data_IF_343889838454
#
_entry.id   IF_343889838454
#
_cell.length_a   1.000
_cell.length_b   1.000
_cell.length_c   1.000
_cell.angle_alpha   90.00
_cell.angle_beta   90.00
_cell.angle_gamma   90.00
#
_symmetry.space_group_name_H-M   'P 1'
#
loop_
_entity.id
_entity.type
_entity.pdbx_description
1 polymer ?
#
# COMPACT_ATOMS: atom_id res chain seq x y z
N UNK A 1 -12.26 18.41 -13.01
CA UNK A 1 -13.23 18.21 -12.22
C UNK A 1 -13.68 17.63 -13.92
N UNK A 2 -14.37 16.38 -13.50
CA UNK A 2 -14.32 15.91 -14.93
C UNK A 2 -16.05 15.99 -15.25
N UNK A 3 -16.34 16.73 -16.54
CA UNK A 3 -17.59 16.96 -17.02
C UNK A 3 -17.99 15.91 -17.91
N UNK A 4 -19.46 16.18 -17.69
CA UNK A 4 -20.17 15.04 -18.29
C UNK A 4 -19.84 15.03 -19.40
N UNK A 5 -19.99 16.26 -20.51
CA UNK A 5 -19.42 16.25 -22.19
C UNK A 5 -18.01 15.13 -22.00
N UNK A 6 -17.11 15.53 -20.88
CA UNK A 6 -15.50 15.22 -21.17
C UNK A 6 -16.06 13.60 -21.01
N UNK A 7 -16.71 12.90 -20.00
CA UNK A 7 -16.85 11.60 -19.98
C UNK A 7 -17.54 11.04 -20.85
N UNK A 8 -18.84 11.33 -21.43
CA UNK A 8 -19.59 10.99 -22.58
C UNK A 8 -18.30 10.76 -23.68
N UNK A 9 -16.98 11.60 -24.39
CA UNK A 9 -16.42 11.94 -25.23
C UNK A 9 -15.26 10.71 -24.81
N UNK A 10 -14.81 10.18 -23.17
CA UNK A 10 -14.06 9.27 -22.99
C UNK A 10 -14.26 7.58 -23.35
N UNK A 11 -16.25 7.49 -22.90
CA UNK A 11 -16.81 6.27 -23.53
C UNK A 11 -17.05 6.12 -24.80
N UNK A 12 -16.53 7.02 -25.68
CA UNK A 12 -17.17 7.12 -26.93
C UNK A 12 -15.77 6.92 -28.08
N UNK A 13 -14.31 6.68 -26.56
CA UNK A 13 -13.61 6.20 -27.61
C UNK A 13 -12.83 4.73 -27.05
N UNK A 14 -13.73 4.43 -26.21
CA UNK A 14 -14.21 3.04 -25.54
C UNK A 14 -13.06 2.99 -24.01
N UNK A 15 -13.14 3.85 -23.68
CA UNK A 15 -12.66 3.98 -21.94
C UNK A 15 -13.51 3.22 -21.48
N UNK A 16 -13.75 2.49 -20.55
CA UNK A 16 -14.93 1.52 -20.16
C UNK A 16 -14.43 1.79 -18.36
N UNK A 17 -13.66 2.37 -18.04
CA UNK A 17 -13.69 2.72 -16.27
C UNK A 17 -13.01 3.98 -16.10
N UNK A 18 -13.67 5.72 -15.95
CA UNK A 18 -13.24 6.43 -16.57
C UNK A 18 -13.04 7.46 -15.34
N UNK A 19 -12.36 7.88 -14.78
CA UNK A 19 -11.69 8.78 -13.48
C UNK A 19 -13.04 10.01 -13.21
N UNK A 20 -14.09 9.91 -12.62
CA UNK A 20 -14.56 11.26 -11.97
C UNK A 20 -13.94 11.82 -11.08
N UNK A 21 -13.70 13.40 -11.28
CA UNK A 21 -13.14 13.87 -9.82
C UNK A 21 -13.07 15.47 -9.52
N UNK A 22 -13.00 15.38 -8.57
CA UNK A 22 -12.84 16.90 -7.76
C UNK A 22 -11.86 17.35 -6.83
N UNK A 23 -11.11 18.47 -7.02
CA UNK A 23 -10.15 19.08 -6.52
C UNK A 23 -10.27 19.87 -5.93
N UNK A 24 -10.00 20.03 -4.43
CA UNK A 24 -9.85 20.98 -3.03
C UNK A 24 -8.64 21.67 -2.83
N UNK A 25 -8.74 22.58 -2.36
CA UNK A 25 -7.75 22.84 -0.84
C UNK A 25 -7.54 22.11 -0.30
N UNK A 26 -6.09 21.95 0.35
CA UNK A 26 -6.15 20.96 1.47
C UNK A 26 -5.37 21.28 2.74
N UNK A 27 -5.96 22.73 2.92
CA UNK A 27 -5.33 23.71 4.18
C UNK A 27 -5.58 22.88 5.55
N UNK A 28 -6.63 22.87 5.65
CA UNK A 28 -7.05 22.58 6.80
C UNK A 28 -7.46 20.86 6.96
N UNK A 29 -7.05 20.28 6.21
CA UNK A 29 -7.15 18.57 6.23
C UNK A 29 -5.57 17.86 5.87
N UNK A 30 -5.38 16.75 6.69
CA UNK A 30 -4.50 16.12 6.45
C UNK A 30 -4.67 14.97 5.97
N UNK A 31 -3.50 14.11 5.12
CA UNK A 31 -4.17 12.65 4.73
C UNK A 31 -4.71 11.60 6.31
N UNK A 32 -3.67 11.71 7.37
CA UNK A 32 -4.27 11.41 8.77
C UNK A 32 -5.64 11.60 8.94
N UNK A 33 -5.59 12.47 9.47
CA UNK A 33 -7.12 13.48 9.42
C UNK A 33 -8.26 12.98 8.43
N UNK A 34 -8.05 12.75 7.01
CA UNK A 34 -9.23 11.78 6.18
C UNK A 34 -9.27 10.83 6.41
N UNK A 35 -8.31 9.95 6.61
CA UNK A 35 -8.23 8.36 6.68
C UNK A 35 -8.89 8.42 8.00
N UNK A 36 -9.19 9.12 9.01
CA UNK A 36 -9.58 8.71 10.63
C UNK A 36 -11.15 8.99 10.18
N UNK A 37 -11.83 9.73 9.46
CA UNK A 37 -13.09 9.94 9.09
C UNK A 37 -13.55 8.22 8.20
N UNK A 38 -12.40 7.62 7.37
CA UNK A 38 -13.16 7.07 6.66
C UNK A 38 -12.55 5.64 6.94
N UNK A 39 -12.14 5.45 8.31
CA UNK A 39 -11.49 4.63 9.01
C UNK A 39 -12.67 3.45 9.25
N UNK A 40 -13.89 3.47 9.61
CA UNK A 40 -15.41 2.55 9.47
C UNK A 40 -15.22 1.70 8.19
N UNK A 41 -14.86 2.02 6.93
CA UNK A 41 -14.94 1.26 6.13
C UNK A 41 -14.21 -0.01 6.35
N UNK A 42 -14.43 -1.16 6.11
CA UNK A 42 -14.35 -2.65 5.96
C UNK A 42 -12.77 -2.71 4.93
N UNK A 43 -12.51 -2.03 4.12
CA UNK A 43 -11.11 -1.83 3.00
C UNK A 43 -10.68 -0.85 3.07
N UNK A 44 -9.97 -0.40 3.85
CA UNK A 44 -9.10 1.17 3.45
C UNK A 44 -7.47 0.78 3.29
N UNK A 45 -7.06 1.98 2.83
CA UNK A 45 -5.38 2.21 2.71
C UNK A 45 -5.41 3.75 3.09
N UNK A 46 -4.09 4.25 3.44
CA UNK A 46 -2.94 5.42 3.85
C UNK A 46 -1.52 4.96 3.27
N UNK A 47 -1.54 5.46 2.37
CA UNK A 47 -0.11 5.61 2.08
C UNK A 47 0.44 7.20 2.07
N UNK A 48 1.70 7.20 2.85
CA UNK A 48 2.39 8.77 2.78
C UNK A 48 3.55 8.40 2.63
N UNK A 49 4.62 9.52 1.78
CA UNK A 49 6.16 9.68 2.18
C UNK A 49 6.18 10.93 3.06
N UNK A 50 6.90 10.44 4.19
CA UNK A 50 6.84 11.77 4.96
C UNK A 50 8.42 12.18 4.64
N UNK A 51 9.42 11.63 4.24
CA UNK A 51 10.67 12.04 3.86
C UNK A 51 11.18 11.84 2.42
N UNK A 52 11.74 12.78 2.04
CA UNK A 52 12.43 12.62 0.41
C UNK A 52 12.19 13.89 -0.14
N UNK A 53 11.99 14.27 0.07
CA UNK A 53 11.62 15.95 -0.55
C UNK A 53 10.70 16.08 -1.39
N UNK A 54 10.78 16.87 -2.64
CA UNK A 54 9.74 17.51 -4.01
C UNK A 54 9.54 16.46 -4.46
N UNK A 55 10.54 15.41 -4.67
CA UNK A 55 10.18 14.30 -6.21
C UNK A 55 9.35 13.15 -5.57
N UNK A 56 9.77 13.00 -4.29
CA UNK A 56 10.06 11.50 -3.29
C UNK A 56 8.38 11.30 -2.57
N UNK A 57 8.27 12.85 -1.77
CA UNK A 57 7.01 12.76 -0.86
C UNK A 57 5.92 13.51 -1.18
N UNK A 58 5.50 13.82 -2.50
CA UNK A 58 4.93 14.73 -3.14
C UNK A 58 3.54 14.35 -3.10
N UNK A 59 3.43 13.10 -2.79
CA UNK A 59 1.52 12.95 -2.93
C UNK A 59 1.23 11.83 -1.87
N UNK A 60 0.24 11.44 -0.83
CA UNK A 60 -0.19 11.01 -0.47
C UNK A 60 -1.18 10.61 -0.35
N UNK A 61 -1.90 9.20 -0.32
CA UNK A 61 -3.00 8.09 -1.14
C UNK A 61 -4.03 7.31 -0.09
N UNK A 62 -4.75 7.99 -0.19
CA UNK A 62 -6.13 7.47 0.75
C UNK A 62 -6.77 6.56 -0.36
N UNK A 63 -7.35 4.68 0.18
CA UNK A 63 -8.06 4.33 -0.81
C UNK A 63 -9.23 3.72 -0.27
N UNK A 64 -10.28 3.28 -0.92
CA UNK A 64 -11.62 2.80 -0.30
C UNK A 64 -11.41 1.31 -0.87
N UNK A 65 -11.93 -0.16 -0.56
CA UNK A 65 -12.19 -1.17 -1.45
C UNK A 65 -13.36 -1.25 -1.20
N UNK A 66 -14.19 -0.71 -2.05
CA UNK A 66 -15.39 -0.92 -2.24
C UNK A 66 -16.04 -1.74 -3.16
N UNK A 67 -15.03 -2.66 -4.29
CA UNK A 67 -15.13 -3.91 -5.18
C UNK A 67 -14.89 -4.95 -4.71
N UNK A 68 -14.04 -5.35 -5.98
CA UNK A 68 -13.85 -6.69 -5.96
C UNK A 68 -12.36 -6.82 -4.73
N UNK A 69 -12.36 -7.93 -4.48
CA UNK A 69 -10.93 -7.86 -3.23
C UNK A 69 -10.45 -9.44 -4.13
N UNK A 70 -9.48 -9.44 -3.77
CA UNK A 70 -8.72 -11.17 -4.48
C UNK A 70 -8.04 -11.71 -3.27
N UNK A 71 -8.30 -12.99 -3.28
CA UNK A 71 -6.64 -13.19 -1.59
C UNK A 71 -6.90 -14.85 -2.31
N UNK A 72 -5.51 -14.85 -1.89
CA UNK A 72 -5.12 -16.29 -2.57
C UNK A 72 -3.94 -17.04 -1.32
N UNK A 73 -4.25 -18.56 -0.68
CA UNK A 73 -3.67 -19.19 -0.23
C UNK A 73 -3.46 -20.38 -0.97
N UNK A 74 -2.04 -20.92 -0.46
CA UNK A 74 -2.05 -22.18 -0.86
C UNK A 74 -2.58 -22.41 -2.16
N UNK A 75 -2.25 -21.79 -3.04
CA UNK A 75 -2.70 -21.70 -4.37
C UNK A 75 -4.28 -22.17 -4.78
N UNK A 76 -5.34 -21.88 -3.31
CA UNK A 76 -6.57 -21.35 -3.74
C UNK A 76 -7.25 -20.29 -3.63
N UNK A 77 -7.44 -19.58 -4.89
CA UNK A 77 -7.74 -18.07 -5.50
C UNK A 77 -9.13 -17.86 -4.59
N UNK A 78 -9.73 -16.93 -3.69
CA UNK A 78 -11.01 -16.37 -3.53
C UNK A 78 -11.07 -15.17 -4.09
N UNK A 79 -12.17 -15.39 -4.59
CA UNK A 79 -12.43 -13.42 -5.41
C UNK A 79 -14.12 -13.32 -4.16
N UNK A 80 -13.98 -12.22 -3.46
CA UNK A 80 -15.36 -11.37 -3.17
C UNK A 80 -15.70 -10.31 -4.47
N UNK A 81 -17.21 -10.14 -5.28
CA UNK A 81 -17.28 -9.19 -5.97
C UNK A 81 -18.17 -8.08 -5.25
N UNK A 82 -18.02 -7.01 -5.74
CA UNK A 82 -18.94 -5.97 -5.34
C UNK A 82 -20.45 -6.07 -4.48
N UNK A 83 -20.88 -7.34 -5.09
CA UNK A 83 -22.34 -7.81 -4.40
C UNK A 83 -22.16 -8.18 -3.17
N UNK A 84 -20.72 -8.95 -2.82
CA UNK A 84 -21.03 -9.58 -1.41
C UNK A 84 -20.76 -10.84 -1.95
N UNK A 85 -21.06 -11.15 -3.18
CA UNK A 85 -20.90 -13.40 -3.67
C UNK A 85 -19.27 -13.38 -3.28
N UNK A 86 -19.15 -14.28 -3.22
CA UNK A 86 -17.38 -15.33 -2.76
C UNK A 86 -17.50 -16.30 -3.80
N UNK A 87 -16.44 -16.57 -4.19
CA UNK A 87 -16.24 -17.77 -5.03
C UNK A 87 -14.49 -18.44 -4.97
N UNK A 88 -14.25 -19.59 -4.77
CA UNK A 88 -13.42 -19.89 -4.56
C UNK A 88 -12.68 -21.00 -5.30
N UNK A 89 -11.48 -20.63 -5.89
CA UNK A 89 -11.03 -21.99 -7.35
C UNK A 89 -9.47 -22.15 -7.02
N UNK A 90 -9.13 -23.19 -7.58
CA UNK A 90 -7.98 -23.59 -7.55
C UNK A 90 -6.54 -22.96 -8.58
N UNK A 91 -5.78 -22.21 -8.21
CA UNK A 91 -5.23 -21.19 -9.07
C UNK A 91 -3.92 -21.47 -8.73
N UNK A 92 -2.98 -21.65 -9.74
CA UNK A 92 -1.55 -22.06 -9.76
C UNK A 92 -0.70 -20.94 -9.58
N UNK A 93 -0.85 -19.99 -10.72
CA UNK A 93 -0.70 -18.75 -10.44
C UNK A 93 -1.77 -17.56 -10.71
N UNK A 94 -2.08 -17.25 -9.72
CA UNK A 94 -2.88 -15.86 -9.35
C UNK A 94 -2.19 -14.62 -10.24
N UNK A 95 -1.22 -14.18 -10.08
CA UNK A 95 -0.34 -13.21 -10.88
C UNK A 95 -0.95 -13.21 -12.32
N UNK A 96 -1.21 -14.63 -13.23
CA UNK A 96 -1.77 -13.99 -14.05
C UNK A 96 -3.17 -14.08 -14.30
N UNK A 97 -4.15 -14.39 -13.62
CA UNK A 97 -4.80 -14.29 -13.45
C UNK A 97 -5.53 -12.70 -13.14
N UNK A 98 -4.31 -12.03 -11.77
CA UNK A 98 -4.59 -11.10 -12.08
C UNK A 98 -4.32 -9.91 -12.74
N UNK A 99 -3.40 -10.11 -14.00
CA UNK A 99 -3.23 -9.37 -15.45
C UNK A 99 -4.20 -9.77 -15.93
N UNK A 100 -4.79 -10.76 -16.46
CA UNK A 100 -5.91 -10.85 -16.91
C UNK A 100 -7.32 -9.95 -16.59
N UNK A 101 -7.31 -10.28 -15.17
CA UNK A 101 -8.41 -9.32 -14.89
C UNK A 101 -8.17 -7.61 -14.99
N UNK A 102 -6.87 -7.46 -14.89
CA UNK A 102 -6.59 -6.00 -14.87
C UNK A 102 -6.83 -5.66 -16.21
N UNK A 103 -6.38 -6.36 -17.39
CA UNK A 103 -6.60 -6.37 -19.20
C UNK A 103 -7.83 -5.74 -19.17
N UNK A 104 -8.91 -5.88 -18.27
CA UNK A 104 -10.38 -6.01 -18.91
C UNK A 104 -10.86 -4.53 -18.70
N UNK A 105 -9.60 -3.73 -18.25
CA UNK A 105 -10.22 -2.21 -17.88
C UNK A 105 -9.20 -1.61 -18.95
N UNK A 106 -10.00 -0.60 -19.43
CA UNK A 106 -9.35 0.50 -20.49
C UNK A 106 -9.61 2.09 -19.79
N UNK A 107 -8.89 2.48 -19.03
CA UNK A 107 -8.68 3.82 -17.98
C UNK A 107 -7.73 5.16 -18.70
N UNK A 108 -8.08 6.20 -18.60
CA UNK A 108 -7.98 7.00 -19.25
C UNK A 108 -6.45 7.69 -18.71
N UNK A 109 -5.32 8.26 -19.20
CA UNK A 109 -4.09 7.97 -18.41
C UNK A 109 -3.95 10.05 -18.59
N UNK A 110 -2.87 10.31 -18.05
CA UNK A 110 -2.41 11.54 -17.88
C UNK A 110 -2.73 12.27 -19.19
N UNK A 111 -2.52 11.87 -20.49
CA UNK A 111 -2.56 12.26 -22.02
C UNK A 111 -3.92 12.91 -21.69
N UNK A 112 -4.78 12.02 -21.82
CA UNK A 112 -6.51 12.41 -21.58
C UNK A 112 -6.87 13.14 -20.84
N UNK A 113 -5.98 12.98 -19.70
CA UNK A 113 -6.37 14.05 -18.17
C UNK A 113 -5.34 14.35 -17.59
N UNK A 114 -4.71 15.39 -18.07
CA UNK A 114 -3.02 15.80 -17.67
C UNK A 114 -3.33 16.37 -16.64
N UNK A 115 -4.43 16.98 -15.91
CA UNK A 115 -4.75 17.31 -14.22
C UNK A 115 -4.40 16.57 -13.07
N UNK A 116 -4.87 15.09 -13.35
CA UNK A 116 -4.74 13.53 -12.47
C UNK A 116 -3.85 13.68 -12.14
N UNK A 117 -3.45 13.25 -10.71
CA UNK A 117 -2.14 12.77 -10.06
C UNK A 117 -1.51 11.30 -11.03
N UNK A 118 -0.69 10.64 -10.90
CA UNK A 118 -0.64 9.96 -11.76
C UNK A 118 -0.83 8.39 -11.39
N UNK A 119 -1.07 8.00 -10.11
CA UNK A 119 -1.98 7.05 -9.59
C UNK A 119 -3.10 7.85 -9.05
N UNK A 120 -4.17 6.74 -9.95
CA UNK A 120 -6.31 7.33 -9.30
C UNK A 120 -6.81 6.46 -9.31
N UNK A 121 -6.22 5.22 -9.16
CA UNK A 121 -6.92 3.45 -8.27
C UNK A 121 -6.10 2.67 -9.17
N UNK A 122 -6.88 1.47 -8.83
CA UNK A 122 -6.19 0.32 -9.32
C UNK A 122 -6.20 -0.80 -7.85
N UNK A 123 -5.81 -1.97 -8.44
CA UNK A 123 -5.31 -2.97 -7.29
C UNK A 123 -4.15 -2.42 -6.11
N UNK A 124 -4.81 -2.52 -5.02
CA UNK A 124 -4.11 -1.97 -3.98
C UNK A 124 -4.20 -3.08 -2.39
N UNK A 125 -2.75 -3.74 -2.19
CA UNK A 125 -3.00 -4.94 -0.74
C UNK A 125 -1.41 -4.90 -0.60
N UNK A 126 -1.47 -6.31 -0.54
CA UNK A 126 -0.05 -6.87 -0.27
C UNK A 126 0.06 -8.04 -1.00
N UNK A 127 1.22 -8.17 -1.53
CA UNK A 127 1.91 -10.01 -1.79
C UNK A 127 3.22 -9.93 -0.37
N UNK A 128 2.38 -11.07 0.00
CA UNK A 128 3.49 -11.59 1.31
C UNK A 128 4.77 -12.29 0.62
N UNK A 129 5.48 -12.56 1.65
CA UNK A 129 6.93 -13.04 1.06
C UNK A 129 6.58 -14.49 0.65
N UNK A 130 5.79 -15.47 1.15
CA UNK A 130 5.86 -16.47 0.39
C UNK A 130 4.99 -16.53 -0.74
N UNK A 131 4.34 -15.50 -1.54
CA UNK A 131 3.88 -15.55 -2.64
C UNK A 131 4.88 -15.81 -3.70
N UNK A 132 6.23 -15.45 -3.70
CA UNK A 132 7.32 -16.05 -4.48
C UNK A 132 7.25 -17.85 -4.70
N UNK A 133 6.58 -18.32 -3.89
CA UNK A 133 6.18 -20.12 -4.80
C UNK A 133 4.96 -20.08 -5.30
N UNK A 134 4.47 -19.00 -5.66
CA UNK A 134 3.89 -18.76 -7.18
C UNK A 134 5.07 -18.44 -8.14
N UNK A 135 6.25 -17.72 -8.10
CA UNK A 135 7.00 -17.29 -9.22
C UNK A 135 7.92 -18.56 -9.32
N UNK A 136 8.59 -19.14 -8.38
CA UNK A 136 9.58 -19.93 -8.52
C UNK A 136 9.07 -21.48 -8.12
N UNK A 137 9.41 -22.17 -9.06
CA UNK A 137 8.48 -23.99 -9.01
C UNK A 137 9.45 -24.44 -7.53
N UNK A 138 10.86 -24.09 -7.64
CA UNK A 138 11.79 -24.45 -6.62
C UNK A 138 11.28 -24.76 -5.02
N UNK A 139 10.64 -23.38 -4.82
CA UNK A 139 9.77 -23.51 -3.44
C UNK A 139 8.37 -23.82 -3.15
N UNK A 140 7.61 -24.33 -4.13
CA UNK A 140 6.96 -24.77 -4.15
C UNK A 140 5.81 -25.60 -3.68
N UNK A 141 6.64 -26.34 -3.07
CA UNK A 141 6.55 -27.95 -2.59
C UNK A 141 7.70 -27.74 -1.22
N UNK A 142 7.68 -26.46 -0.29
CA UNK A 142 8.95 -26.40 0.90
C UNK A 142 7.77 -26.12 2.25
N UNK A 143 8.16 -27.50 2.83
CA UNK A 143 6.86 -27.23 4.14
C UNK A 143 6.91 -25.53 4.79
N UNK A 144 5.49 -25.25 5.04
CA UNK A 144 5.80 -23.55 5.78
C UNK A 144 4.68 -23.76 7.28
N UNK A 145 5.04 -23.29 7.65
CA UNK A 145 4.13 -22.63 8.94
C UNK A 145 3.45 -21.74 8.74
N UNK A 146 2.00 -21.55 8.88
CA UNK A 146 1.37 -20.01 8.98
C UNK A 146 1.22 -20.29 10.32
N UNK A 147 2.03 -18.93 11.20
CA UNK A 147 1.34 -18.86 12.61
C UNK A 147 0.75 -17.73 12.25
N UNK A 148 0.35 -16.58 11.43
CA UNK A 148 -0.34 -15.43 11.70
C UNK A 148 -1.62 -15.57 10.39
N UNK A 149 -1.96 -16.79 10.16
CA UNK A 149 -3.13 -16.98 9.31
C UNK A 149 -4.05 -15.41 8.52
N UNK A 150 -3.12 -15.23 7.99
CA UNK A 150 -3.56 -14.15 6.70
C UNK A 150 -2.90 -14.82 5.47
N UNK A 151 -3.51 -14.31 4.57
CA UNK A 151 -3.00 -14.91 2.70
C UNK A 151 -1.95 -14.91 2.27
N UNK A 152 -1.18 -15.00 1.55
CA UNK A 152 -0.14 -14.88 0.74
C UNK A 152 -0.28 -13.97 -0.21
N UNK A 153 -1.58 -13.26 -1.12
CA UNK A 153 -1.99 -12.67 -1.60
C UNK A 153 -3.15 -11.86 -1.55
N UNK A 154 -3.17 -10.82 -0.76
CA UNK A 154 -4.73 -10.32 -0.68
C UNK A 154 -4.75 -8.78 -1.70
N UNK A 155 -5.42 -8.31 -2.37
CA UNK A 155 -5.56 -7.36 -3.60
C UNK A 155 -6.99 -6.75 -3.31
N UNK A 156 -7.18 -5.38 -3.33
CA UNK A 156 -8.58 -5.10 -3.28
C UNK A 156 -8.60 -3.98 -4.94
N UNK A 157 -9.54 -4.21 -5.60
CA UNK A 157 -9.85 -3.17 -6.36
C UNK A 157 -9.96 -1.72 -5.84
N UNK A 158 -9.33 -0.84 -5.92
CA UNK A 158 -9.42 0.75 -5.39
C UNK A 158 -10.44 1.88 -6.70
N UNK A 159 -11.66 1.63 -6.36
CA UNK A 159 -11.83 2.39 -7.56
C UNK A 159 -12.42 3.97 -7.27
N UNK A 160 -12.39 3.97 -5.24
CA UNK A 160 -12.43 5.39 -4.44
C UNK A 160 -11.06 5.46 -4.10
N UNK A 161 -10.74 7.18 -4.98
CA UNK A 161 -9.03 7.55 -3.83
C UNK A 161 -9.12 8.96 -3.94
N UNK A 162 -8.55 9.36 -2.69
CA UNK A 162 -8.08 10.76 -1.80
C UNK A 162 -6.80 10.60 -2.16
N UNK A 163 -6.18 11.84 -2.89
CA UNK A 163 -5.17 11.90 -3.38
C UNK A 163 -4.58 13.42 -2.47
N UNK A 164 -3.67 13.18 -1.98
CA UNK A 164 -3.03 14.77 -1.98
C UNK A 164 -1.96 15.13 -2.58
N UNK A 165 -1.90 16.54 -2.84
CA UNK A 165 -1.12 16.67 -3.52
C UNK A 165 0.36 17.55 -2.85
N UNK A 166 0.74 17.08 -1.99
CA UNK A 166 1.37 17.77 -0.21
C UNK A 166 2.56 19.09 -1.29
N UNK A 167 2.99 19.06 -1.82
CA UNK A 167 3.50 20.30 -2.81
C UNK A 167 2.37 21.06 -2.88
N UNK A 168 1.54 21.33 -3.73
CA UNK A 168 0.20 22.17 -3.91
C UNK A 168 -0.73 22.64 -3.17
N UNK A 169 -0.72 21.84 -1.89
CA UNK A 169 -1.67 21.59 -0.92
C UNK A 169 -3.15 21.82 -1.32
N UNK A 170 -3.43 20.44 -1.96
CA UNK A 170 -4.68 20.29 -2.82
C UNK A 170 -4.99 19.22 -2.65
N UNK A 171 -6.18 18.46 -2.85
CA UNK A 171 -6.43 17.07 -2.79
C UNK A 171 -7.55 16.73 -3.79
N UNK A 172 -7.42 15.62 -4.42
CA UNK A 172 -8.12 15.06 -5.16
C UNK A 172 -9.19 13.90 -4.68
N UNK A 173 -10.32 14.17 -4.99
CA UNK A 173 -11.06 13.13 -4.74
C UNK A 173 -11.67 12.38 -5.95
N UNK A 174 -11.95 11.06 -6.21
CA UNK A 174 -11.58 10.27 -7.40
C UNK A 174 -12.59 9.19 -7.46
N UNK A 175 -13.11 9.65 -8.41
CA UNK A 175 -13.97 8.15 -8.40
C UNK A 175 -14.02 7.45 -10.06
N UNK A 176 -13.99 5.87 -9.81
CA UNK A 176 -13.91 5.38 -11.11
C UNK A 176 -15.56 4.96 -11.19
N UNK A 177 -15.84 5.74 -12.67
CA UNK A 177 -16.97 4.98 -12.79
C UNK A 177 -17.20 4.20 -14.22
N UNK A 178 -17.48 2.86 -13.43
CA UNK A 178 -17.66 1.52 -14.52
C UNK A 178 -18.57 2.13 -15.33
N UNK A 179 -18.47 2.24 -17.05
CA UNK A 179 -19.24 2.63 -18.08
C UNK A 179 -20.02 1.37 -18.81
N UNK A 180 -20.22 0.26 -17.97
CA UNK A 180 -21.49 -0.71 -17.86
C UNK A 180 -22.41 -0.74 -17.00
N UNK A 181 -22.46 -0.19 -15.82
CA UNK A 181 -23.09 0.94 -14.90
C UNK A 181 -24.06 1.71 -15.55
N UNK A 182 -25.54 1.62 -15.70
CA UNK A 182 -26.64 2.70 -15.77
C UNK A 182 -26.33 3.89 -14.95
N UNK A 183 -26.40 5.31 -15.48
CA UNK A 183 -26.35 6.18 -15.01
C UNK A 183 -24.45 6.77 -14.13
N UNK A 184 -23.68 5.85 -14.63
CA UNK A 184 -22.42 5.62 -14.12
C UNK A 184 -21.86 6.95 -13.83
N UNK A 185 -21.90 7.97 -14.64
CA UNK A 185 -21.55 9.62 -14.01
C UNK A 185 -22.07 10.13 -13.24
N UNK A 186 -23.08 10.17 -12.88
CA UNK A 186 -24.32 10.72 -11.96
C UNK A 186 -24.36 9.78 -11.11
N UNK A 187 -24.01 8.48 -10.52
CA UNK A 187 -23.59 7.25 -9.25
C UNK A 187 -21.92 7.77 -8.99
N UNK A 188 -21.18 8.26 -9.66
CA UNK A 188 -19.73 9.39 -9.37
C UNK A 188 -20.17 10.11 -8.66
N UNK A 189 -21.03 11.41 -9.41
CA UNK A 189 -21.24 12.51 -8.88
C UNK A 189 -21.68 12.13 -7.19
N UNK A 190 -22.78 11.64 -6.96
CA UNK A 190 -23.33 11.34 -5.94
C UNK A 190 -22.35 10.67 -4.86
N UNK A 191 -21.36 9.36 -4.92
CA UNK A 191 -20.10 9.26 -4.03
C UNK A 191 -18.79 10.42 -3.90
N UNK A 192 -18.76 11.37 -4.89
CA UNK A 192 -17.85 12.62 -4.64
C UNK A 192 -18.67 13.49 -3.43
N UNK A 193 -20.36 13.44 -3.87
CA UNK A 193 -20.94 14.20 -2.98
C UNK A 193 -21.28 13.80 -1.54
N UNK A 194 -20.94 12.41 -1.49
CA UNK A 194 -21.23 11.49 0.13
C UNK A 194 -19.46 11.70 0.23
N UNK A 195 -18.59 11.64 -0.18
CA UNK A 195 -17.10 11.52 0.23
C UNK A 195 -16.62 13.40 0.90
N UNK A 196 -17.30 13.60 0.25
CA UNK A 196 -17.33 15.44 1.08
C UNK A 196 -17.82 15.69 2.13
N UNK A 197 -19.39 15.04 2.28
CA UNK A 197 -20.01 15.29 3.24
C UNK A 197 -19.45 14.34 4.44
N UNK A 198 -18.49 13.69 4.20
CA UNK A 198 -18.00 12.69 5.03
C UNK A 198 -16.84 13.70 5.82
N UNK A 199 -15.85 13.82 4.68
CA UNK A 199 -15.01 14.81 5.23
C UNK A 199 -15.08 15.84 5.96
N UNK A 200 -16.52 16.78 6.13
CA UNK A 200 -16.78 17.70 6.66
C UNK A 200 -17.18 17.52 7.76
N UNK A 201 -17.29 15.68 8.63
CA UNK A 201 -17.30 15.61 10.09
C UNK A 201 -16.47 15.90 10.44
N UNK A 202 -16.58 15.97 11.84
CA UNK A 202 -15.43 16.29 13.32
C UNK A 202 -14.34 15.12 13.30
N UNK A 203 -13.65 14.98 13.50
CA UNK A 203 -12.86 13.69 13.79
C UNK A 203 -12.91 13.63 15.57
N UNK A 204 -13.14 11.97 15.58
CA UNK A 204 -12.21 11.59 17.09
C UNK A 204 -11.71 10.88 17.29
N UNK A 205 -10.21 10.99 17.75
CA UNK A 205 -9.84 10.44 18.05
C UNK A 205 -9.21 10.42 19.59
N UNK A 206 -9.84 9.30 19.95
CA UNK A 206 -9.95 9.09 21.21
C UNK A 206 -8.63 7.84 21.46
N UNK A 207 -7.58 8.38 22.42
CA UNK A 207 -6.84 7.46 22.75
C UNK A 207 -6.95 6.87 24.06
N UNK A 208 -7.80 5.33 23.95
CA UNK A 208 -7.75 4.33 24.67
C UNK A 208 -6.23 4.20 25.18
N UNK A 209 -6.44 4.49 26.87
CA UNK A 209 -5.07 3.64 27.87
C UNK A 209 -5.28 2.36 27.63
N UNK A 210 -3.67 1.98 26.88
CA UNK A 210 -3.45 0.78 26.94
C UNK A 210 -2.65 -0.08 27.61
N UNK A 211 -2.15 -1.34 28.53
CA UNK A 211 -1.27 -1.56 28.90
C UNK A 211 -0.33 -1.91 27.94
N UNK A 212 1.02 -1.69 28.37
CA UNK A 212 2.19 -1.66 27.53
C UNK A 212 2.01 -3.15 27.18
N UNK A 213 2.27 -3.10 25.74
CA UNK A 213 2.69 -4.55 25.49
C UNK A 213 3.55 -5.82 25.87
N UNK A 214 3.48 -7.09 26.43
CA UNK A 214 4.92 -7.54 26.09
C UNK A 214 5.09 -8.22 25.32
N UNK A 215 6.32 -7.91 24.99
CA UNK A 215 6.65 -8.68 23.52
C UNK A 215 7.09 -10.02 23.81
N UNK A 216 7.04 -11.07 22.74
CA UNK A 216 7.68 -12.31 22.62
C UNK A 216 8.28 -12.38 21.94
N UNK A 217 9.70 -13.26 21.80
CA UNK A 217 10.23 -13.56 20.45
C UNK A 217 9.91 -14.39 20.39
N UNK A 218 9.33 -14.93 19.11
CA UNK A 218 9.34 -16.62 18.32
C UNK A 218 10.43 -17.49 17.95
N UNK A 219 11.68 -16.41 17.76
CA UNK A 219 13.07 -17.07 17.03
C UNK A 219 14.04 -17.48 18.25
N UNK A 220 13.83 -16.36 19.38
CA UNK A 220 14.81 -16.24 20.33
C UNK A 220 15.99 -15.61 20.29
N UNK A 221 16.43 -15.52 21.05
CA UNK A 221 17.99 -14.40 20.86
C UNK A 221 19.02 -15.37 20.22
N UNK A 222 19.31 -16.49 20.82
CA UNK A 222 20.81 -17.62 20.72
C UNK A 222 20.45 -17.89 19.35
N UNK A 223 19.21 -18.16 18.87
CA UNK A 223 18.72 -19.19 17.02
C UNK A 223 19.24 -17.53 16.28
N UNK A 224 18.76 -16.47 16.55
CA UNK A 224 18.62 -15.42 15.78
C UNK A 224 20.11 -15.26 15.46
N UNK A 225 20.91 -14.93 16.75
CA UNK A 225 22.38 -15.00 16.52
C UNK A 225 23.35 -15.76 15.75
N UNK A 226 22.91 -17.59 15.98
CA UNK A 226 23.16 -18.25 15.40
C UNK A 226 23.07 -18.43 13.59
N UNK A 227 21.32 -17.83 13.32
CA UNK A 227 20.82 -17.90 11.99
C UNK A 227 21.84 -16.44 11.05
N UNK A 228 22.68 -15.53 11.79
CA UNK A 228 23.38 -14.18 10.96
C UNK A 228 24.70 -15.16 11.00
N UNK A 229 25.23 -16.11 11.98
CA UNK A 229 27.03 -16.84 11.70
C UNK A 229 26.38 -17.58 10.60
N UNK A 230 25.45 -17.76 9.93
CA UNK A 230 24.96 -18.91 8.67
C UNK A 230 24.96 -17.85 7.71
N UNK A 231 24.39 -16.95 7.67
CA UNK A 231 24.21 -16.01 6.71
C UNK A 231 25.44 -15.11 6.16
N UNK A 232 26.37 -15.13 7.12
CA UNK A 232 27.96 -14.78 6.69
C UNK A 232 28.48 -15.61 6.27
N UNK A 233 28.46 -16.96 6.27
CA UNK A 233 29.15 -18.23 5.46
C UNK A 233 28.94 -18.44 4.19
N UNK A 234 27.06 -17.95 3.79
CA UNK A 234 26.44 -17.65 2.42
C UNK A 234 27.22 -16.61 1.61
N UNK A 235 27.35 -15.51 2.80
CA UNK A 235 28.30 -14.30 2.09
C UNK A 235 29.82 -14.69 1.28
N UNK A 236 30.12 -15.27 2.48
CA UNK A 236 31.68 -15.74 2.16
C UNK A 236 31.70 -16.76 1.21
N UNK A 237 30.64 -17.36 0.95
CA UNK A 237 30.99 -18.39 -0.10
C UNK A 237 30.06 -18.33 -1.54
N UNK A 238 30.03 -16.86 -1.52
CA UNK A 238 29.06 -16.37 -2.63
C UNK A 238 28.20 -16.53 -3.05
N UNK A 239 27.39 -16.83 -2.41
CA UNK A 239 25.93 -17.78 -2.53
C UNK A 239 25.14 -16.20 -2.59
N UNK A 240 25.03 -15.12 -1.82
CA UNK A 240 24.02 -13.89 -1.74
C UNK A 240 25.23 -13.10 -1.38
N UNK A 241 25.20 -12.06 -1.32
CA UNK A 241 26.13 -10.57 -1.95
C UNK A 241 25.00 -9.88 -0.35
N UNK A 242 24.35 -10.16 0.16
CA UNK A 242 23.11 -9.48 0.83
C UNK A 242 22.14 -10.15 1.26
N UNK A 243 22.10 -10.34 2.63
CA UNK A 243 20.64 -11.00 3.41
C UNK A 243 20.31 -10.29 4.79
N UNK A 244 19.03 -9.83 4.60
CA UNK A 244 18.37 -9.17 5.66
C UNK A 244 17.42 -10.50 6.58
N UNK A 245 18.08 -10.91 7.61
CA UNK A 245 17.37 -11.73 8.21
C UNK A 245 15.86 -11.24 9.41
N UNK A 246 15.09 -11.77 9.38
CA UNK A 246 13.79 -11.20 9.37
C UNK A 246 13.89 -11.81 10.92
N UNK A 247 12.86 -11.06 11.84
CA UNK A 247 13.11 -11.26 13.73
C UNK A 247 11.47 -10.63 14.05
N UNK A 248 10.92 -12.18 14.45
CA UNK A 248 9.13 -11.69 14.62
C UNK A 248 9.43 -11.90 16.19
N UNK A 249 8.23 -10.56 16.68
CA UNK A 249 8.00 -10.27 18.05
C UNK A 249 6.68 -10.02 17.74
N UNK A 250 6.16 -10.84 18.65
CA UNK A 250 4.49 -11.10 19.38
C UNK A 250 4.11 -10.50 20.67
N UNK A 251 2.77 -9.87 20.51
CA UNK A 251 2.09 -9.48 21.39
C UNK A 251 0.94 -9.60 21.60
N UNK A 252 0.18 -9.41 22.41
CA UNK A 252 -1.68 -8.96 22.63
C UNK A 252 -1.25 -7.78 22.25
N UNK A 253 -2.86 -7.50 21.40
CA UNK A 253 -2.92 -5.84 21.14
C UNK A 253 -4.07 -5.93 21.49
N UNK A 254 -5.21 -4.90 21.88
CA UNK A 254 -6.45 -4.46 22.08
C UNK A 254 -6.73 -2.85 21.58
N UNK A 255 -5.49 -2.34 21.04
CA UNK A 255 -5.79 -0.94 20.54
C UNK A 255 -6.33 -0.74 19.51
N UNK A 256 -6.22 0.31 18.59
CA UNK A 256 -6.72 1.19 17.55
C UNK A 256 -5.34 0.48 16.96
N UNK A 257 -5.29 0.19 15.64
CA UNK A 257 -4.37 0.17 14.73
C UNK A 257 -3.87 1.54 13.98
N UNK A 258 -5.01 2.56 13.88
CA UNK A 258 -4.38 3.75 13.64
C UNK A 258 -3.74 4.72 14.57
N UNK A 259 -3.54 3.80 15.64
CA UNK A 259 -2.39 4.74 16.94
C UNK A 259 -1.29 4.10 16.83
N UNK A 260 -0.94 3.00 16.67
CA UNK A 260 0.23 2.25 16.07
C UNK A 260 1.01 3.01 14.80
N UNK A 261 -0.33 2.89 13.82
CA UNK A 261 0.33 4.02 12.60
C UNK A 261 1.06 5.57 13.20
N UNK A 262 0.40 6.27 14.03
CA UNK A 262 0.28 7.90 14.27
C UNK A 262 1.42 7.60 15.64
N UNK A 263 2.08 6.79 15.98
CA UNK A 263 3.57 6.51 16.81
C UNK A 263 4.19 6.36 15.72
N UNK A 264 4.22 4.86 14.79
CA UNK A 264 5.53 4.70 14.18
C UNK A 264 5.59 6.15 13.24
N UNK A 265 4.66 6.59 12.72
CA UNK A 265 4.69 7.90 11.64
C UNK A 265 5.60 8.98 12.07
N UNK A 266 5.57 8.96 13.85
CA UNK A 266 6.28 10.30 14.44
C UNK A 266 7.75 9.19 14.89
N UNK A 267 7.61 8.39 15.46
CA UNK A 267 9.38 7.62 16.01
C UNK A 267 9.99 7.18 14.72
N UNK A 268 9.59 6.95 13.84
CA UNK A 268 10.24 6.36 12.50
C UNK A 268 9.57 6.48 11.19
N UNK A 269 9.66 8.24 10.88
CA UNK A 269 9.63 8.65 9.89
C UNK A 269 10.19 7.88 8.64
N UNK A 270 9.36 8.18 7.37
CA UNK A 270 9.79 7.14 6.09
C UNK A 270 9.18 7.43 5.21
N UNK A 271 9.76 6.91 3.47
CA UNK A 271 9.70 7.37 2.36
C UNK A 271 8.38 6.55 2.07
N UNK A 272 8.23 5.39 2.84
CA UNK A 272 6.98 4.67 2.42
C UNK A 272 6.36 4.05 3.86
N UNK A 273 5.45 5.20 4.25
CA UNK A 273 4.61 4.71 5.59
C UNK A 273 3.25 4.23 4.87
N UNK A 274 2.83 3.26 5.33
CA UNK A 274 1.74 2.51 4.63
C UNK A 274 0.58 1.83 6.07
N UNK A 275 -0.59 1.96 5.94
CA UNK A 275 -1.22 1.58 6.60
C UNK A 275 -2.37 0.86 5.68
N UNK A 276 -2.44 -0.49 5.99
CA UNK A 276 -3.47 -1.12 4.81
C UNK A 276 -4.44 -1.76 5.76
N UNK A 277 -5.98 -1.60 5.66
CA UNK A 277 -6.69 -2.59 6.47
C UNK A 277 -7.61 -3.13 5.36
N UNK A 278 -7.86 -4.26 6.10
CA UNK A 278 -8.50 -5.60 5.40
C UNK A 278 -9.04 -6.20 5.97
N UNK A 279 -9.82 -7.47 5.60
CA UNK A 279 -10.67 -8.76 6.01
C UNK A 279 -10.17 -9.94 5.31
N UNK A 280 -10.19 -11.04 5.92
CA UNK A 280 -9.99 -11.87 5.41
C UNK A 280 -11.09 -12.70 4.57
N UNK A 281 -10.75 -13.50 3.11
CA UNK A 281 -12.40 -13.89 3.02
C UNK A 281 -12.45 -14.88 3.21
N UNK A 282 -14.03 -15.66 3.54
CA UNK A 282 -14.04 -16.97 4.00
C UNK A 282 -14.51 -16.65 5.76
N UNK A 283 -13.89 -16.77 6.37
CA UNK A 283 -13.86 -16.52 8.25
C UNK A 283 -14.15 -14.85 8.44
N UNK A 284 -14.26 -13.94 7.48
CA UNK A 284 -14.18 -12.41 7.51
C UNK A 284 -13.53 -11.65 8.84
N UNK A 285 -11.87 -12.26 9.58
CA UNK A 285 -11.20 -11.73 10.39
C UNK A 285 -10.90 -10.49 10.24
N UNK A 286 -10.78 -9.27 10.61
CA UNK A 286 -10.67 -7.53 10.52
C UNK A 286 -8.46 -8.51 10.48
N UNK A 287 -7.90 -7.79 9.77
CA UNK A 287 -6.19 -7.65 9.96
C UNK A 287 -5.75 -6.24 9.38
N UNK A 288 -4.75 -5.73 9.66
CA UNK A 288 -4.05 -4.47 9.71
C UNK A 288 -2.70 -4.88 9.18
N UNK A 289 -2.29 -4.12 8.25
CA UNK A 289 -0.92 -4.27 7.95
C UNK A 289 0.07 -2.62 8.15
N UNK A 290 0.92 -2.25 9.39
CA UNK A 290 1.10 -0.96 9.68
C UNK A 290 2.85 -1.17 9.51
N UNK A 291 3.20 0.07 8.34
CA UNK A 291 4.44 -0.03 8.41
C UNK A 291 5.53 1.06 8.04
N UNK A 292 6.71 1.19 8.14
CA UNK A 292 7.49 1.95 7.58
C UNK A 292 8.59 1.70 7.16
N UNK A 293 8.58 1.98 5.64
CA UNK A 293 9.44 1.03 4.51
C UNK A 293 10.61 2.53 4.63
N UNK A 294 12.02 2.29 4.57
CA UNK A 294 13.17 2.70 3.67
C UNK A 294 13.57 3.14 2.35
N UNK A 295 12.76 1.78 1.41
CA UNK A 295 13.12 1.27 0.41
C UNK A 295 11.75 0.98 -0.40
N UNK A 296 11.96 1.18 -1.70
CA UNK A 296 11.19 0.61 -2.63
C UNK A 296 11.70 -1.32 -3.16
N UNK A 297 10.68 -2.13 -3.30
CA UNK A 297 11.13 -2.96 -4.53
C UNK A 297 12.01 -2.99 -5.61
N UNK A 298 10.79 -2.36 -6.35
CA UNK A 298 10.49 -1.98 -7.24
C UNK A 298 9.55 -0.79 -8.02
N UNK A 299 9.59 -0.23 -8.47
CA UNK A 299 8.12 1.09 -9.55
C UNK A 299 8.70 0.84 -10.90
N UNK A 300 7.53 0.39 -11.29
CA UNK A 300 6.77 0.47 -12.86
C UNK A 300 6.54 1.73 -13.34
N UNK A 301 6.95 2.75 -14.01
CA UNK A 301 6.18 4.08 -14.45
C UNK A 301 6.35 4.05 -16.44
N UNK A 302 5.26 4.14 -16.86
CA UNK A 302 5.82 4.64 -18.13
C UNK A 302 6.84 3.55 -19.37
N UNK A 303 6.36 2.32 -18.43
CA UNK A 303 7.25 1.40 -19.16
C UNK A 303 9.03 1.43 -18.37
N UNK A 304 9.66 2.08 -17.73
CA UNK A 304 10.36 2.39 -17.22
C UNK A 304 10.26 1.57 -15.41
N UNK A 305 11.30 0.40 -15.33
CA UNK A 305 11.64 0.01 -14.41
C UNK A 305 12.35 1.09 -13.48
N UNK A 306 12.38 1.34 -12.07
CA UNK A 306 13.26 1.65 -11.34
C UNK A 306 13.30 1.03 -9.88
N UNK A 307 14.76 0.70 -9.58
CA UNK A 307 14.91 0.35 -8.14
C UNK A 307 15.87 1.85 -7.78
N UNK A 308 16.10 1.55 -6.24
CA UNK A 308 16.53 2.10 -5.46
C UNK A 308 17.12 1.54 -4.21
N UNK A 309 18.62 1.08 -4.82
CA UNK A 309 18.67 -0.11 -3.75
C UNK A 309 19.65 1.00 -2.55
N UNK A 310 19.67 0.38 -1.29
CA UNK A 310 20.42 1.59 -0.46
C UNK A 310 22.08 0.34 -0.16
N UNK A 311 23.26 1.03 -0.41
CA UNK A 311 24.37 -0.13 -0.11
C UNK A 311 24.88 0.69 1.11
N UNK A 312 25.59 1.84 1.14
CA UNK A 312 26.49 1.99 1.81
C UNK A 312 25.41 2.62 3.23
N UNK A 313 26.39 2.74 4.61
CA UNK A 313 26.10 3.18 5.66
C UNK A 313 27.30 3.67 6.70
N UNK A 314 27.44 5.21 6.83
CA UNK A 314 27.88 5.68 7.65
C UNK A 314 26.76 6.55 8.91
N UNK A 315 27.48 6.51 10.15
CA UNK A 315 26.87 7.47 11.26
C UNK A 315 27.04 8.55 10.87
N UNK A 316 25.92 9.33 11.62
CA UNK A 316 25.64 10.42 11.33
C UNK A 316 26.90 11.35 12.70
N UNK A 317 27.11 12.77 12.11
CA UNK A 317 28.19 13.28 12.71
C UNK A 317 27.75 13.87 13.77
N UNK A 318 28.91 14.67 14.88
CA UNK A 318 28.06 14.88 16.21
C UNK A 318 27.90 16.68 15.93
N UNK A 319 28.94 17.43 14.55
CA UNK A 319 28.67 18.22 14.50
C UNK A 319 28.00 18.12 13.05
N UNK A 320 28.07 19.78 12.10
CA UNK A 320 27.74 19.80 10.91
C UNK A 320 28.84 19.77 9.77
N UNK A 321 29.78 19.74 10.61
CA UNK A 321 31.48 19.81 9.50
C UNK A 321 31.52 18.09 9.61
N UNK A 322 31.25 17.52 10.48
CA UNK A 322 31.77 16.19 11.03
C UNK A 322 30.41 15.35 10.12
N UNK A 323 29.42 15.88 9.65
CA UNK A 323 28.26 15.23 9.43
C UNK A 323 28.35 15.38 7.79
N UNK A 324 28.95 16.36 7.28
CA UNK A 324 29.30 16.66 5.78
C UNK A 324 30.41 15.97 5.54
N UNK A 325 31.19 15.90 6.16
CA UNK A 325 32.93 14.84 6.21
C UNK A 325 32.39 13.23 5.95
N UNK A 326 31.56 12.73 6.52
CA UNK A 326 30.95 11.53 6.33
C UNK A 326 29.97 10.99 5.32
N UNK A 327 29.06 12.29 4.92
CA UNK A 327 28.87 12.54 3.56
C UNK A 327 29.11 11.87 2.44
N UNK A 328 30.20 13.07 2.65
CA UNK A 328 31.51 12.62 1.34
C UNK A 328 31.99 11.32 1.26
N UNK A 329 32.56 10.82 2.59
CA UNK A 329 32.90 9.34 2.80
C UNK A 329 32.35 8.64 2.13
N UNK A 330 30.67 8.41 2.83
CA UNK A 330 30.02 7.76 1.91
C UNK A 330 29.59 7.90 0.24
N UNK A 331 29.99 9.48 0.19
CA UNK A 331 29.49 8.97 -1.63
C UNK A 331 30.66 8.76 -2.48
N UNK A 332 32.13 9.08 -1.64
CA UNK A 332 33.11 8.33 -2.37
C UNK A 332 33.46 6.82 -1.77
N UNK A 333 32.35 5.80 -1.50
CA UNK A 333 32.52 5.09 -1.52
C UNK A 333 32.14 3.94 -2.66
N UNK A 334 32.76 2.88 -3.50
CA UNK A 334 33.11 2.83 -4.22
C UNK A 334 31.75 1.29 -4.66
N UNK A 335 31.30 1.19 -3.66
CA UNK A 335 30.24 0.00 -3.43
C UNK A 335 28.65 0.73 -4.04
#
# INVERSE_FOLDING_TARGET
MTTQIQFQQLQSQGYNLIPVYRQRLADTDTPLSVFARLKEHQQAYLFESVEGGENWARYSIIGLGESTVFSCNEGQLTIQQANGSVETQACSDPFQYIRDFQSQFKVPTQKELPNLPSFTGGLVGYLGYDSVRYIEPRLKNVPQADPVGIPDLWLMLSKTVIVFDNLKDTLFIIVHADTQDEDAFNQAQTKLDDIEALLATPISLQAKKHTPPHFESLTGKEKYLESIEIVKEYIRAGDVMQVVPGHRMVSDFDGDPLQVYRALRHLNPSPYLFLVQGRTLGDNKPFHIVGSSPEILSRLENGIATVRPLAGTRPRGKTKEEDLALEHDLLSDEK
#
